data_IF_361144037203
#
_entry.id   IF_361144037203
#
_cell.length_a   1.000
_cell.length_b   1.000
_cell.length_c   1.000
_cell.angle_alpha   90.00
_cell.angle_beta   90.00
_cell.angle_gamma   90.00
#
_symmetry.space_group_name_H-M   'P 1'
#
loop_
_entity.id
_entity.type
_entity.pdbx_description
1 polymer ?
#
# COMPACT_ATOMS: atom_id res chain seq x y z
N UNK A 1 -4.33 28.11 31.63
CA UNK A 1 -5.16 26.97 31.51
C UNK A 1 -5.96 26.73 30.18
N UNK A 2 -6.32 27.92 29.84
CA UNK A 2 -7.61 27.50 28.12
C UNK A 2 -6.80 27.21 27.21
N UNK A 3 -5.42 28.15 26.85
CA UNK A 3 -4.58 27.81 25.92
C UNK A 3 -3.96 26.07 25.66
N UNK A 4 -3.56 25.73 26.82
CA UNK A 4 -2.97 24.71 26.89
C UNK A 4 -4.46 23.11 26.61
N UNK A 5 -5.79 23.37 26.87
CA UNK A 5 -6.57 22.81 26.80
C UNK A 5 -6.78 22.72 25.63
N UNK A 6 -6.83 24.20 24.19
CA UNK A 6 -6.84 24.37 22.87
C UNK A 6 -5.82 23.59 22.48
N UNK A 7 -4.95 24.03 22.46
CA UNK A 7 -3.51 22.60 22.36
C UNK A 7 -3.74 21.39 22.21
N UNK A 8 -4.51 21.04 23.22
CA UNK A 8 -4.28 19.48 23.71
C UNK A 8 -5.57 18.94 22.26
N UNK A 9 -6.48 19.81 22.69
CA UNK A 9 -8.15 19.46 21.25
C UNK A 9 -7.25 19.46 19.93
N UNK A 10 -6.31 20.34 19.69
CA UNK A 10 -6.18 20.29 18.08
C UNK A 10 -5.04 19.04 18.34
N UNK A 11 -4.13 19.09 18.73
CA UNK A 11 -3.34 17.47 19.04
C UNK A 11 -3.92 16.21 18.60
N UNK A 12 -4.98 16.55 19.23
CA UNK A 12 -6.20 14.95 19.32
C UNK A 12 -6.74 14.78 18.12
N UNK A 13 -7.22 15.88 16.98
CA UNK A 13 -7.97 16.03 16.22
C UNK A 13 -7.18 16.10 14.94
N UNK A 14 -6.05 16.10 15.05
CA UNK A 14 -5.10 15.68 14.08
C UNK A 14 -4.24 14.24 13.96
N UNK A 15 -5.12 13.21 14.87
CA UNK A 15 -4.47 11.88 14.67
C UNK A 15 -5.39 11.00 13.79
N UNK A 16 -6.65 11.69 13.10
CA UNK A 16 -7.52 10.68 12.39
C UNK A 16 -7.40 10.78 10.60
N UNK A 17 -6.25 11.32 10.07
CA UNK A 17 -6.02 11.58 8.37
C UNK A 17 -5.74 10.56 8.33
N UNK A 18 -5.44 9.35 8.81
CA UNK A 18 -5.18 8.47 8.19
C UNK A 18 -6.05 7.17 7.39
N UNK A 19 -6.16 7.28 5.99
CA UNK A 19 -7.76 6.87 5.60
C UNK A 19 -7.00 5.31 5.69
N UNK A 20 -8.05 4.58 6.15
CA UNK A 20 -7.70 3.33 6.16
C UNK A 20 -7.86 2.48 4.67
N UNK A 21 -6.77 2.54 3.88
CA UNK A 21 -6.56 2.00 2.30
C UNK A 21 -7.30 0.40 2.65
N UNK A 22 -9.00 0.16 2.66
CA UNK A 22 -9.09 -1.15 3.21
C UNK A 22 -8.32 -2.14 1.43
N UNK A 23 -7.20 -3.06 2.03
CA UNK A 23 -6.67 -3.63 0.96
C UNK A 23 -7.06 -4.93 0.83
N UNK A 24 -7.22 -5.57 -0.87
CA UNK A 24 -8.31 -7.47 -0.86
C UNK A 24 -7.01 -7.72 -0.63
N UNK A 25 -7.19 -8.80 0.34
CA UNK A 25 -6.15 -9.88 0.51
C UNK A 25 -6.69 -11.28 -0.02
N UNK A 26 -7.64 -11.45 -1.02
CA UNK A 26 -8.07 -12.60 -1.36
C UNK A 26 -7.25 -13.13 -2.65
N UNK A 27 -7.17 -14.64 -1.89
CA UNK A 27 -6.34 -15.67 -3.20
C UNK A 27 -6.66 -14.90 -4.41
N UNK A 28 -5.95 -14.67 -5.57
CA UNK A 28 -5.63 -14.24 -6.71
C UNK A 28 -6.89 -15.50 -7.52
N UNK A 29 -7.76 -15.09 -8.76
CA UNK A 29 -7.78 -15.95 -9.29
C UNK A 29 -7.34 -16.77 -10.58
N UNK A 30 -7.34 -17.86 -11.07
CA UNK A 30 -6.93 -18.40 -12.51
C UNK A 30 -6.86 -16.53 -13.50
N UNK A 31 -5.29 -16.51 -13.36
CA UNK A 31 -5.54 -15.09 -14.66
C UNK A 31 -5.38 -14.04 -13.66
N UNK A 32 -5.70 -13.55 -12.91
CA UNK A 32 -5.27 -12.96 -12.21
C UNK A 32 -4.11 -12.51 -11.42
N UNK A 33 -4.00 -11.32 -11.22
CA UNK A 33 -2.05 -11.09 -10.87
C UNK A 33 -2.62 -11.05 -9.26
N UNK A 34 -1.40 -11.61 -8.39
CA UNK A 34 -1.57 -12.01 -7.20
C UNK A 34 0.12 -11.36 -6.89
N UNK A 35 -0.55 -11.64 -5.01
CA UNK A 35 0.74 -11.31 -3.92
C UNK A 35 1.66 -12.35 -4.46
N UNK A 36 3.02 -12.32 -4.87
CA UNK A 36 3.94 -13.60 -5.08
C UNK A 36 5.23 -12.55 -4.33
N UNK A 37 6.37 -13.80 -4.04
CA UNK A 37 6.06 -14.73 -3.79
C UNK A 37 5.47 -15.54 -3.05
N UNK A 38 3.93 -16.36 -3.05
CA UNK A 38 2.98 -16.62 -2.17
C UNK A 38 3.42 -16.77 -0.58
N UNK A 39 2.56 -16.64 0.48
CA UNK A 39 3.23 -16.80 1.85
C UNK A 39 4.03 -18.16 2.25
N UNK A 40 5.21 -18.06 3.04
CA UNK A 40 5.92 -19.23 2.93
C UNK A 40 6.53 -20.24 1.86
N UNK A 41 6.59 -19.62 0.38
CA UNK A 41 6.83 -20.03 -0.80
C UNK A 41 8.32 -19.73 -0.94
N UNK A 42 9.37 -20.68 -0.96
CA UNK A 42 10.74 -20.43 -1.25
C UNK A 42 10.64 -19.67 -2.79
N UNK A 43 11.42 -18.65 -3.21
CA UNK A 43 12.09 -18.22 -4.10
C UNK A 43 13.76 -18.91 -4.97
N UNK A 44 13.27 -18.92 -6.11
CA UNK A 44 14.45 -20.14 -6.46
C UNK A 44 15.09 -18.98 -7.17
N UNK A 45 15.20 -18.06 -7.10
CA UNK A 45 16.10 -16.70 -7.47
C UNK A 45 16.20 -15.46 -6.36
N UNK A 46 17.00 -14.91 -6.78
CA UNK A 46 17.52 -13.99 -5.76
C UNK A 46 18.58 -12.74 -6.27
N UNK A 47 17.82 -11.42 -6.56
CA UNK A 47 16.29 -11.26 -5.38
C UNK A 47 14.81 -12.01 -6.24
N UNK A 48 13.90 -12.11 -5.11
CA UNK A 48 12.64 -12.77 -5.97
C UNK A 48 11.98 -12.15 -6.40
N UNK A 49 10.99 -12.04 -7.28
CA UNK A 49 10.00 -11.46 -8.22
C UNK A 49 8.82 -11.21 -7.58
N UNK A 50 9.36 -10.03 -6.66
CA UNK A 50 7.49 -9.54 -6.13
C UNK A 50 6.84 -8.93 -6.82
N UNK A 51 5.31 -9.56 -7.22
CA UNK A 51 4.54 -9.06 -7.59
C UNK A 51 2.72 -8.47 -6.55
N UNK A 52 2.04 -7.60 -7.26
CA UNK A 52 1.18 -7.62 -6.27
C UNK A 52 -0.23 -7.22 -7.50
N UNK A 53 -1.18 -7.45 -6.75
CA UNK A 53 -2.66 -6.58 -7.86
C UNK A 53 -2.65 -5.14 -7.56
N UNK A 54 -2.86 -4.64 -8.90
CA UNK A 54 -2.87 -3.31 -8.59
C UNK A 54 -4.16 -2.61 -8.46
N UNK A 55 -4.40 -1.29 -7.25
CA UNK A 55 -5.57 -1.40 -6.83
C UNK A 55 -6.11 -0.12 -7.90
N UNK A 56 -7.43 0.14 -7.85
CA UNK A 56 -8.15 0.83 -8.84
C UNK A 56 -7.69 2.44 -8.90
N UNK A 57 -6.90 2.80 -7.77
CA UNK A 57 -6.59 3.78 -8.26
C UNK A 57 -5.12 4.37 -8.22
N UNK A 58 -4.46 3.49 -8.62
CA UNK A 58 -2.70 3.37 -8.58
C UNK A 58 -2.17 4.51 -9.99
N UNK A 59 -0.68 4.94 -9.26
CA UNK A 59 -0.22 5.48 -10.29
C UNK A 59 0.64 4.55 -11.30
N UNK A 60 0.66 4.65 -13.07
CA UNK A 60 1.71 3.64 -13.17
C UNK A 60 2.84 3.92 -12.80
N UNK A 61 3.67 3.11 -12.74
CA UNK A 61 5.06 3.70 -11.89
C UNK A 61 5.89 3.43 -14.15
N UNK A 62 5.87 4.30 -14.45
CA UNK A 62 6.84 4.84 -15.73
C UNK A 62 8.37 4.63 -15.21
N UNK A 63 9.16 4.09 -15.63
CA UNK A 63 10.50 4.27 -15.83
C UNK A 63 10.95 5.75 -16.36
N UNK A 64 11.78 6.50 -15.97
CA UNK A 64 12.00 7.65 -16.95
C UNK A 64 13.04 7.90 -18.08
N UNK A 65 12.98 6.63 -18.37
CA UNK A 65 13.98 6.16 -19.85
C UNK A 65 12.51 6.17 -21.10
N UNK A 66 11.42 5.57 -20.60
CA UNK A 66 10.00 5.71 -21.22
C UNK A 66 9.47 6.84 -21.81
N UNK A 67 9.61 7.84 -21.54
CA UNK A 67 9.35 9.33 -22.32
C UNK A 67 9.91 9.10 -23.96
N UNK A 68 8.65 9.46 -24.73
CA UNK A 68 9.10 9.66 -26.28
C UNK A 68 10.12 10.66 -26.77
#
# INVERSE_FOLDING_TARGET
>A
MRLVTATILVLISATRLAADIKLDQSPARPDEWGYRPEAGAASEVNPPPFSWRPHENHARFTHPRDDP
#
